data_IF_458785314917
#
_entry.id   IF_458785314917
#
_cell.length_a   1.000
_cell.length_b   1.000
_cell.length_c   1.000
_cell.angle_alpha   90.00
_cell.angle_beta   90.00
_cell.angle_gamma   90.00
#
_symmetry.space_group_name_H-M   'P 1'
#
loop_
_entity.id
_entity.type
_entity.pdbx_description
1 polymer ?
#
# COMPACT_ATOMS: atom_id res chain seq x y z
N UNK A 1 14.02 -60.87 96.45
CA UNK A 1 14.96 -60.19 96.36
C UNK A 1 14.82 -58.69 95.28
N UNK A 2 14.83 -57.61 96.32
CA UNK A 2 14.18 -55.90 96.06
C UNK A 2 15.41 -55.57 96.05
N UNK A 3 16.00 -54.42 94.92
CA UNK A 3 16.93 -53.62 94.91
C UNK A 3 16.95 -52.63 94.14
N UNK A 4 16.42 -51.64 95.53
CA UNK A 4 16.19 -50.36 95.96
C UNK A 4 17.22 -49.37 95.03
N UNK A 5 16.60 -48.61 93.66
CA UNK A 5 17.42 -47.77 93.37
C UNK A 5 17.53 -46.11 93.49
N UNK A 6 18.50 -45.81 94.43
CA UNK A 6 18.71 -44.36 94.60
C UNK A 6 18.42 -43.24 93.56
N UNK A 7 17.99 -42.36 93.68
CA UNK A 7 17.67 -41.20 92.77
C UNK A 7 18.93 -40.69 93.30
N UNK A 8 19.51 -39.83 92.48
CA UNK A 8 20.44 -38.57 92.75
C UNK A 8 19.41 -37.24 93.01
N UNK A 9 19.68 -36.47 93.89
CA UNK A 9 18.73 -35.31 94.30
C UNK A 9 19.75 -34.38 93.80
N UNK A 10 18.41 -33.88 92.96
CA UNK A 10 19.01 -32.24 91.84
C UNK A 10 19.27 -31.51 93.12
N UNK A 11 20.38 -30.69 92.70
CA UNK A 11 21.14 -29.33 94.13
C UNK A 11 20.20 -28.40 93.09
N UNK A 12 19.82 -27.26 93.93
CA UNK A 12 18.99 -26.13 93.72
C UNK A 12 20.11 -25.28 93.41
N UNK A 13 20.27 -24.57 92.30
CA UNK A 13 20.59 -23.33 91.99
C UNK A 13 20.00 -21.93 92.73
N UNK A 14 21.25 -21.77 93.43
CA UNK A 14 21.45 -20.08 94.19
C UNK A 14 21.11 -19.13 93.49
N UNK A 15 21.66 -19.15 92.36
CA UNK A 15 21.23 -17.81 91.46
C UNK A 15 20.59 -17.95 90.73
N UNK A 16 19.83 -16.29 90.49
CA UNK A 16 18.81 -16.23 89.47
C UNK A 16 18.72 -16.47 88.37
N UNK A 17 17.69 -17.46 87.40
CA UNK A 17 18.38 -17.64 86.22
C UNK A 17 18.41 -16.48 85.03
N UNK A 18 18.63 -16.30 83.99
CA UNK A 18 19.14 -14.93 83.58
C UNK A 18 17.57 -14.71 82.81
N UNK A 19 17.12 -13.78 82.68
CA UNK A 19 15.66 -13.60 81.95
C UNK A 19 15.86 -14.68 80.69
N UNK A 20 14.75 -15.46 80.53
CA UNK A 20 14.37 -15.95 79.27
C UNK A 20 14.43 -14.73 77.89
N UNK A 21 15.40 -14.79 77.04
CA UNK A 21 15.01 -14.44 75.75
C UNK A 21 13.58 -14.69 75.07
N UNK A 22 12.90 -13.90 75.03
CA UNK A 22 11.70 -14.56 74.38
C UNK A 22 11.77 -14.05 72.74
N UNK A 23 12.73 -15.10 72.07
CA UNK A 23 11.93 -15.26 70.54
C UNK A 23 10.99 -15.24 70.00
N UNK A 24 10.24 -13.72 69.46
CA UNK A 24 8.84 -13.96 68.96
C UNK A 24 9.12 -14.43 67.46
N UNK A 25 8.94 -16.05 67.39
CA UNK A 25 8.70 -16.45 66.39
C UNK A 25 7.25 -16.04 65.74
N UNK A 26 7.09 -15.39 64.41
CA UNK A 26 6.03 -15.43 63.89
C UNK A 26 5.63 -16.17 62.89
N UNK A 27 5.10 -17.45 63.48
CA UNK A 27 4.37 -18.35 62.96
C UNK A 27 3.49 -18.08 62.57
N UNK A 28 3.30 -18.33 61.15
CA UNK A 28 1.86 -17.85 60.37
C UNK A 28 1.05 -18.34 61.26
N UNK A 29 -0.61 -18.31 61.53
CA UNK A 29 -1.59 -18.79 61.88
C UNK A 29 -2.36 -19.57 60.95
N UNK A 30 -3.08 -20.63 60.98
CA UNK A 30 -3.82 -21.44 60.03
C UNK A 30 -4.53 -20.59 58.80
N UNK A 31 -5.41 -19.35 59.47
CA UNK A 31 -6.47 -18.48 58.60
C UNK A 31 -5.29 -17.66 57.89
N UNK A 32 -4.41 -17.05 58.76
CA UNK A 32 -3.34 -15.99 57.72
C UNK A 32 -2.83 -16.92 56.76
N UNK A 33 -2.37 -17.88 56.59
CA UNK A 33 -2.02 -19.06 55.38
C UNK A 33 -3.34 -19.23 54.71
N UNK A 34 -4.60 -19.47 55.16
CA UNK A 34 -5.52 -19.77 54.10
C UNK A 34 -6.37 -18.47 53.27
N UNK A 35 -6.23 -17.51 54.04
CA UNK A 35 -6.14 -15.47 53.49
C UNK A 35 -5.28 -15.24 52.74
N UNK A 36 -4.16 -15.69 52.58
CA UNK A 36 -2.29 -15.81 52.07
C UNK A 36 -2.74 -16.15 50.26
N UNK A 37 -3.26 -17.52 50.55
CA UNK A 37 -3.45 -18.53 49.34
C UNK A 37 -4.91 -17.72 48.66
N UNK A 38 -5.64 -17.54 49.28
CA UNK A 38 -6.78 -16.98 48.96
C UNK A 38 -6.41 -15.71 47.70
N UNK A 39 -5.36 -15.22 48.76
CA UNK A 39 -5.32 -13.31 47.73
C UNK A 39 -4.78 -14.04 46.84
N UNK A 40 -3.55 -15.32 46.92
CA UNK A 40 -2.80 -14.97 45.99
C UNK A 40 -3.35 -15.60 44.53
N UNK A 41 -4.11 -16.63 44.79
CA UNK A 41 -5.33 -17.14 43.42
C UNK A 41 -5.82 -16.06 43.13
N UNK A 42 -6.70 -15.12 43.44
CA UNK A 42 -7.65 -14.28 43.65
C UNK A 42 -6.56 -12.93 42.64
N UNK A 43 -5.43 -12.64 43.32
CA UNK A 43 -4.37 -11.70 42.45
C UNK A 43 -3.88 -12.52 41.00
N UNK A 44 -3.60 -14.04 41.16
CA UNK A 44 -3.36 -14.31 39.91
C UNK A 44 -4.11 -14.67 39.19
N UNK A 45 -5.34 -14.95 39.20
CA UNK A 45 -6.76 -14.96 37.88
C UNK A 45 -6.76 -13.08 37.62
N UNK A 46 -6.66 -12.48 38.29
CA UNK A 46 -6.40 -11.40 38.34
C UNK A 46 -5.58 -10.77 37.10
N UNK A 47 -4.65 -10.83 37.59
CA UNK A 47 -3.36 -11.13 36.59
C UNK A 47 -3.44 -11.82 34.91
N UNK A 48 -3.95 -12.43 35.31
CA UNK A 48 -4.05 -13.77 34.44
C UNK A 48 -5.03 -13.35 33.20
N UNK A 49 -5.91 -12.46 33.90
CA UNK A 49 -7.16 -11.86 33.06
C UNK A 49 -6.49 -10.79 32.46
N UNK A 50 -6.12 -10.01 32.98
CA UNK A 50 -5.18 -8.89 32.77
C UNK A 50 -3.96 -8.88 31.42
N UNK A 51 -3.52 -10.17 31.37
CA UNK A 51 -2.34 -10.61 30.63
C UNK A 51 -3.14 -11.12 29.49
N UNK A 52 -4.42 -11.70 29.61
CA UNK A 52 -5.01 -11.95 28.19
C UNK A 52 -5.19 -10.72 27.48
N UNK A 53 -5.94 -9.95 28.38
CA UNK A 53 -6.71 -8.51 27.87
C UNK A 53 -5.47 -7.83 26.76
N UNK A 54 -3.78 -7.93 27.19
CA UNK A 54 -2.82 -7.24 26.93
C UNK A 54 -2.32 -7.90 26.26
N UNK A 55 -1.91 -8.88 25.88
CA UNK A 55 -1.72 -10.25 25.14
C UNK A 55 -3.10 -9.59 23.56
N UNK A 56 -3.86 -9.28 23.80
CA UNK A 56 -5.26 -9.23 22.14
C UNK A 56 -4.62 -7.91 21.95
N UNK A 57 -4.15 -6.45 22.89
CA UNK A 57 -3.54 -5.37 22.44
C UNK A 57 -2.82 -5.39 21.84
N UNK A 58 -1.63 -5.91 22.45
CA UNK A 58 -0.37 -5.96 21.55
C UNK A 58 -0.48 -6.96 20.19
N UNK A 59 -1.23 -8.02 20.40
CA UNK A 59 -1.29 -7.93 18.81
C UNK A 59 -2.03 -7.28 17.68
N UNK A 60 -3.31 -6.74 18.44
CA UNK A 60 -3.50 -5.49 17.44
C UNK A 60 -3.03 -4.31 17.52
N UNK A 61 -1.84 -3.80 18.04
CA UNK A 61 -1.24 -2.89 18.01
C UNK A 61 0.11 -3.34 17.07
N UNK A 62 0.77 -4.42 17.25
CA UNK A 62 1.26 -5.03 15.78
C UNK A 62 0.93 -5.13 14.87
N UNK A 63 -0.56 -5.44 13.99
CA UNK A 63 -1.24 -5.34 13.23
C UNK A 63 -1.32 -4.19 12.76
N UNK A 64 -1.84 -3.16 13.68
CA UNK A 64 -1.35 -1.73 13.23
C UNK A 64 -0.19 -1.10 12.33
N UNK A 65 1.30 -1.42 13.44
CA UNK A 65 2.20 -0.79 13.20
C UNK A 65 2.38 -1.59 11.91
N UNK A 66 2.43 -2.85 11.62
CA UNK A 66 2.58 -3.49 9.88
C UNK A 66 1.57 -3.00 8.76
N UNK A 67 0.46 -2.45 9.17
CA UNK A 67 -0.39 -1.95 8.11
C UNK A 67 0.39 -0.47 8.22
N UNK A 68 0.69 0.35 9.33
CA UNK A 68 1.30 1.64 9.34
C UNK A 68 2.65 1.81 8.38
N UNK A 69 3.65 0.82 8.62
CA UNK A 69 4.87 0.86 7.82
C UNK A 69 4.72 0.56 6.70
N UNK A 70 3.49 -0.75 6.53
CA UNK A 70 3.54 -0.78 4.88
C UNK A 70 2.62 0.40 4.27
N UNK A 71 1.86 1.21 5.01
CA UNK A 71 1.57 2.52 4.06
C UNK A 71 2.31 3.49 4.11
N UNK A 72 3.17 3.89 4.91
CA UNK A 72 4.29 4.60 5.02
C UNK A 72 5.34 3.83 3.90
N UNK A 73 5.46 2.84 3.90
CA UNK A 73 6.68 2.26 2.89
C UNK A 73 6.20 2.27 1.56
N UNK A 74 4.52 2.41 0.98
CA UNK A 74 4.38 3.31 -0.21
C UNK A 74 4.28 4.36 -0.34
N UNK A 75 4.12 4.80 0.30
CA UNK A 75 3.85 6.98 0.57
C UNK A 75 5.23 7.54 0.38
N UNK A 76 5.65 8.19 -0.82
CA UNK A 76 6.37 9.04 -1.42
C UNK A 76 6.85 9.75 -0.16
N UNK A 77 8.05 10.46 0.29
CA UNK A 77 8.39 11.58 1.16
C UNK A 77 7.68 13.11 0.91
N UNK A 78 6.75 13.92 1.38
CA UNK A 78 5.88 15.19 0.90
C UNK A 78 6.78 15.81 0.48
N UNK A 79 8.51 16.04 0.37
CA UNK A 79 9.23 16.88 0.03
C UNK A 79 9.45 16.60 -1.76
N UNK A 80 9.19 15.17 -2.13
CA UNK A 80 9.14 14.59 -3.63
C UNK A 80 7.63 14.99 -4.62
N UNK A 81 6.74 14.77 -3.36
CA UNK A 81 4.77 14.95 -4.24
C UNK A 81 3.98 15.07 -3.18
N UNK A 82 3.12 15.76 -3.80
CA UNK A 82 2.09 16.51 -2.83
C UNK A 82 0.61 15.32 -2.91
N UNK A 83 0.26 14.61 -1.64
CA UNK A 83 -0.29 13.26 -2.36
C UNK A 83 -1.72 13.97 -2.19
N UNK A 84 -2.16 14.90 -1.31
CA UNK A 84 -3.47 15.16 -0.88
C UNK A 84 -4.21 16.45 -2.20
N UNK A 85 -3.38 17.15 -2.64
CA UNK A 85 -3.85 17.61 -3.74
C UNK A 85 -3.65 16.79 -5.05
N UNK A 86 -3.00 15.97 -5.22
CA UNK A 86 -3.12 15.26 -6.28
C UNK A 86 -4.13 13.73 -6.23
N UNK A 87 -4.45 13.72 -5.12
CA UNK A 87 -5.84 12.44 -4.66
C UNK A 87 -6.50 13.62 -5.09
N UNK A 88 -6.92 14.63 -4.74
CA UNK A 88 -8.27 15.50 -4.77
C UNK A 88 -8.29 15.80 -7.16
N UNK A 89 -7.58 15.89 -7.51
CA UNK A 89 -7.44 15.91 -8.93
C UNK A 89 -7.80 14.53 -9.26
N UNK A 90 -7.57 13.14 -8.71
CA UNK A 90 -7.62 11.88 -9.43
C UNK A 90 -9.40 11.64 -9.04
N UNK A 91 -9.87 12.48 -8.17
CA UNK A 91 -10.99 12.11 -7.60
C UNK A 91 -12.14 12.83 -8.04
N UNK A 92 -11.77 14.36 -8.23
CA UNK A 92 -12.43 14.98 -9.57
C UNK A 92 -12.44 14.43 -10.97
N UNK A 93 -11.38 13.95 -10.93
CA UNK A 93 -10.93 13.28 -12.34
C UNK A 93 -12.41 12.34 -12.64
N UNK A 94 -12.16 10.84 -11.69
CA UNK A 94 -13.37 9.80 -11.31
C UNK A 94 -14.97 10.73 -11.16
N UNK A 95 -15.02 11.56 -10.82
CA UNK A 95 -16.26 12.06 -10.80
C UNK A 95 -16.95 12.29 -12.00
N UNK A 96 -15.52 13.77 -12.81
CA UNK A 96 -16.07 14.35 -14.04
C UNK A 96 -16.27 13.08 -15.22
N UNK A 97 -15.76 11.50 -14.33
CA UNK A 97 -16.14 10.94 -15.65
C UNK A 97 -17.35 10.09 -15.22
N UNK A 98 -17.90 9.83 -14.21
CA UNK A 98 -19.09 9.38 -13.33
C UNK A 98 -20.50 10.06 -14.02
N UNK A 99 -19.71 11.89 -14.30
CA UNK A 99 -20.88 12.58 -14.64
C UNK A 99 -21.37 12.03 -16.33
N UNK A 100 -19.87 12.41 -16.91
CA UNK A 100 -20.00 11.85 -18.52
C UNK A 100 -20.54 10.93 -18.91
N UNK A 101 -20.01 9.62 -18.05
CA UNK A 101 -20.72 8.29 -18.50
C UNK A 101 -21.92 7.97 -18.16
N UNK A 102 -23.23 9.27 -17.71
CA UNK A 102 -24.09 8.96 -17.12
C UNK A 102 -25.23 8.68 -18.01
N UNK A 103 -24.70 9.53 -19.17
CA UNK A 103 -25.79 8.72 -20.14
C UNK A 103 -25.18 7.89 -21.45
N UNK A 104 -24.52 7.51 -20.99
CA UNK A 104 -23.70 6.32 -21.70
C UNK A 104 -24.03 5.02 -21.31
N UNK A 105 -23.89 4.04 -22.39
CA UNK A 105 -23.97 2.32 -21.90
C UNK A 105 -23.05 2.08 -20.98
N UNK A 106 -23.74 0.81 -20.01
CA UNK A 106 -23.29 0.20 -19.09
C UNK A 106 -21.80 0.14 -18.90
N UNK A 107 -21.29 -0.36 -19.90
CA UNK A 107 -19.61 -0.39 -20.19
C UNK A 107 -19.19 0.54 -19.77
N UNK A 108 -19.11 1.33 -20.54
CA UNK A 108 -18.81 2.97 -20.29
C UNK A 108 -18.79 4.01 -19.19
N UNK A 109 -19.98 3.40 -18.82
CA UNK A 109 -20.45 4.07 -17.24
C UNK A 109 -19.43 3.19 -16.31
N UNK A 110 -19.36 2.34 -16.32
CA UNK A 110 -18.45 1.24 -15.56
C UNK A 110 -17.05 1.24 -15.13
N UNK A 111 -16.41 1.87 -16.94
CA UNK A 111 -15.18 1.86 -17.10
C UNK A 111 -14.54 3.41 -16.90
N UNK A 112 -15.22 4.54 -17.74
CA UNK A 112 -15.11 5.38 -18.06
C UNK A 112 -14.57 6.08 -16.19
N UNK A 113 -15.39 6.48 -15.43
CA UNK A 113 -15.20 6.68 -14.40
C UNK A 113 -13.58 6.73 -13.56
N UNK A 114 -13.40 4.84 -13.39
CA UNK A 114 -11.90 4.54 -13.34
C UNK A 114 -10.73 4.69 -14.20
N UNK A 115 -11.18 4.82 -15.57
CA UNK A 115 -10.16 5.17 -15.80
C UNK A 115 -9.81 6.14 -16.07
N UNK A 116 -10.81 7.40 -15.83
CA UNK A 116 -10.29 9.08 -15.58
C UNK A 116 -9.80 8.73 -14.33
N UNK A 117 -10.42 8.40 -13.34
CA UNK A 117 -9.63 8.68 -11.86
C UNK A 117 -8.27 8.32 -11.60
N UNK A 118 -8.02 6.79 -12.37
CA UNK A 118 -6.77 6.07 -12.22
C UNK A 118 -5.52 6.61 -13.19
N UNK A 119 -6.18 7.36 -14.29
CA UNK A 119 -5.52 7.76 -15.25
C UNK A 119 -4.62 9.07 -14.61
N UNK A 120 -5.57 10.17 -13.99
CA UNK A 120 -5.41 11.03 -13.17
C UNK A 120 -4.37 10.96 -12.31
N UNK A 121 -4.67 9.92 -11.27
CA UNK A 121 -3.67 9.35 -10.32
C UNK A 121 -2.10 9.04 -10.71
N UNK A 122 -2.18 8.62 -11.81
CA UNK A 122 -0.63 8.27 -12.33
C UNK A 122 -0.38 9.58 -13.11
N UNK A 123 -1.05 10.65 -13.43
CA UNK A 123 -0.44 11.95 -13.80
C UNK A 123 -0.03 12.78 -12.81
N UNK A 124 -1.25 13.23 -11.61
CA UNK A 124 -0.44 13.64 -10.32
C UNK A 124 0.03 12.75 -9.39
N UNK A 125 0.43 11.45 -9.26
CA UNK A 125 0.73 10.94 -8.07
C UNK A 125 1.63 9.58 -8.47
N UNK A 126 2.81 10.19 -9.40
CA UNK A 126 3.22 9.21 -10.30
C UNK A 126 4.04 8.37 -9.43
N UNK A 127 4.83 9.01 -8.62
CA UNK A 127 5.62 7.89 -7.56
C UNK A 127 5.10 6.85 -6.98
N UNK A 128 3.77 7.27 -6.24
CA UNK A 128 3.19 6.72 -5.22
C UNK A 128 2.07 5.75 -6.53
N UNK A 129 2.06 6.34 -7.31
CA UNK A 129 1.45 5.23 -8.77
C UNK A 129 2.55 4.21 -9.04
N UNK A 130 3.60 4.20 -9.41
CA UNK A 130 4.48 3.26 -9.67
C UNK A 130 4.79 2.41 -7.96
N UNK A 131 5.05 3.25 -7.14
CA UNK A 131 5.23 2.33 -5.94
C UNK A 131 3.96 1.18 -5.24
N UNK A 132 2.94 1.43 -5.79
CA UNK A 132 1.81 0.70 -5.45
C UNK A 132 2.01 -0.46 -6.55
N UNK A 133 2.07 -0.08 -7.77
CA UNK A 133 2.10 -0.88 -9.05
C UNK A 133 3.03 -2.20 -8.56
N UNK A 134 4.10 -1.64 -8.28
CA UNK A 134 5.92 -2.48 -7.77
C UNK A 134 5.05 -3.36 -6.75
N UNK A 135 4.17 -3.30 -5.71
CA UNK A 135 4.23 -4.08 -4.90
C UNK A 135 2.39 -5.22 -5.11
N UNK A 136 1.49 -3.81 -6.02
CA UNK A 136 0.81 -5.23 -6.90
C UNK A 136 1.51 -6.00 -7.75
N UNK A 137 2.53 -6.32 -8.00
CA UNK A 137 3.42 -7.20 -8.87
C UNK A 137 4.05 -8.27 -7.95
N UNK A 138 4.37 -7.50 -6.91
CA UNK A 138 5.26 -8.18 -6.10
C UNK A 138 4.22 -9.26 -5.59
N UNK A 139 3.09 -8.84 -5.05
CA UNK A 139 2.22 -9.54 -4.62
C UNK A 139 1.34 -10.48 -5.43
N UNK A 140 1.37 -10.34 -6.83
CA UNK A 140 1.08 -11.23 -7.69
C UNK A 140 2.14 -12.19 -8.17
N UNK A 141 3.33 -12.14 -7.77
CA UNK A 141 4.54 -12.85 -7.60
C UNK A 141 4.61 -14.47 -6.70
N UNK A 142 4.07 -13.26 -5.74
CA UNK A 142 3.87 -14.37 -4.24
C UNK A 142 3.14 -15.22 -3.94
N UNK A 143 2.00 -14.69 -4.57
CA UNK A 143 0.46 -15.23 -4.41
C UNK A 143 -0.16 -16.16 -5.55
N UNK A 144 -0.14 -15.47 -6.60
CA UNK A 144 -0.45 -15.54 -8.18
C UNK A 144 0.27 -15.72 -8.99
N UNK A 145 1.61 -16.59 -8.83
CA UNK A 145 2.54 -16.20 -10.04
C UNK A 145 2.12 -16.56 -11.50
N UNK A 146 0.77 -17.41 -12.15
CA UNK A 146 0.22 -17.73 -13.30
C UNK A 146 -0.13 -16.00 -13.74
N UNK A 147 -0.89 -15.73 -12.25
CA UNK A 147 -1.46 -14.02 -12.89
C UNK A 147 -0.27 -13.36 -13.39
N UNK A 148 0.84 -13.45 -12.67
CA UNK A 148 1.85 -12.30 -13.10
C UNK A 148 2.60 -12.55 -14.77
N UNK A 149 2.66 -13.95 -15.10
CA UNK A 149 2.93 -14.19 -16.47
C UNK A 149 2.11 -13.63 -17.21
N UNK A 150 0.73 -13.70 -17.08
CA UNK A 150 -0.20 -13.18 -18.35
C UNK A 150 0.14 -11.72 -18.18
N UNK A 151 0.08 -10.97 -16.88
CA UNK A 151 0.35 -9.71 -16.50
C UNK A 151 1.43 -9.27 -17.34
N UNK A 152 2.91 -9.77 -17.50
CA UNK A 152 3.75 -9.53 -18.44
C UNK A 152 3.28 -9.73 -19.63
N UNK A 153 3.20 -11.09 -20.12
CA UNK A 153 2.66 -10.80 -21.68
C UNK A 153 1.60 -9.81 -22.04
N UNK A 154 0.65 -9.73 -21.19
CA UNK A 154 -0.40 -8.52 -21.59
C UNK A 154 0.26 -7.16 -21.71
N UNK A 155 1.31 -7.22 -21.35
CA UNK A 155 2.29 -5.41 -20.79
C UNK A 155 2.45 -5.30 -22.06
N UNK A 156 3.56 -6.08 -22.39
CA UNK A 156 4.22 -6.78 -24.39
C UNK A 156 3.24 -6.78 -25.17
N UNK A 157 2.22 -7.36 -25.29
CA UNK A 157 1.09 -7.21 -26.20
C UNK A 157 -0.03 -5.88 -26.42
N UNK A 158 0.32 -5.03 -24.91
CA UNK A 158 -0.72 -3.71 -25.00
C UNK A 158 0.27 -2.46 -25.53
N UNK A 159 1.52 -2.65 -25.37
CA UNK A 159 2.61 -1.71 -25.98
C UNK A 159 2.68 -1.72 -27.53
N UNK A 160 2.85 -3.07 -28.38
CA UNK A 160 2.69 -3.33 -29.27
C UNK A 160 1.18 -3.14 -30.20
N UNK A 161 -0.01 -3.49 -28.99
CA UNK A 161 -1.10 -2.09 -29.67
C UNK A 161 -0.45 -1.23 -29.51
N UNK A 162 -0.43 -0.64 -28.69
CA UNK A 162 -0.42 1.02 -28.68
C UNK A 162 0.67 1.60 -29.88
N UNK A 163 1.90 0.86 -30.01
CA UNK A 163 2.65 1.70 -31.47
C UNK A 163 1.95 0.89 -32.52
N UNK A 164 0.57 -0.06 -32.39
CA UNK A 164 0.29 0.28 -34.10
C UNK A 164 -0.46 1.11 -34.04
N UNK A 165 -1.37 1.59 -32.70
CA UNK A 165 -2.04 2.97 -32.82
C UNK A 165 -1.66 3.94 -33.31
N UNK A 166 -0.54 4.18 -32.63
CA UNK A 166 0.42 5.41 -33.12
C UNK A 166 1.03 5.41 -34.40
N UNK A 167 1.15 4.52 -34.72
CA UNK A 167 1.68 4.04 -36.44
C UNK A 167 0.79 4.14 -37.55
N UNK A 168 -0.50 3.18 -37.01
CA UNK A 168 -1.94 3.88 -37.69
C UNK A 168 -2.09 5.24 -38.17
N UNK A 169 -2.41 5.89 -37.26
CA UNK A 169 -2.22 7.35 -36.73
C UNK A 169 -1.19 8.40 -37.50
N UNK A 170 -0.47 7.81 -37.58
CA UNK A 170 1.00 9.32 -38.06
C UNK A 170 0.53 8.16 -40.05
N UNK A 171 0.59 7.45 -40.03
CA UNK A 171 0.23 6.60 -41.37
C UNK A 171 -1.02 7.53 -42.02
N UNK A 172 -2.49 7.42 -41.00
CA UNK A 172 -4.11 7.88 -41.84
C UNK A 172 -3.53 9.42 -41.95
N UNK A 173 -2.41 10.39 -41.29
CA UNK A 173 -2.73 11.98 -41.71
C UNK A 173 -1.79 11.61 -42.70
N UNK A 174 -0.59 10.83 -43.34
CA UNK A 174 0.35 10.90 -44.67
C UNK A 174 -0.99 10.79 -45.56
N UNK A 175 -2.05 9.25 -45.31
CA UNK A 175 -2.45 9.20 -46.52
C UNK A 175 -3.43 10.06 -46.68
N UNK A 176 -4.10 11.31 -45.95
CA UNK A 176 -4.97 12.25 -45.59
C UNK A 176 -4.34 13.19 -46.40
N UNK A 177 -2.89 13.45 -46.52
CA UNK A 177 -2.30 14.72 -47.71
C UNK A 177 -2.38 13.85 -48.87
N UNK A 178 -2.08 12.84 -49.11
CA UNK A 178 -1.85 12.39 -50.04
C UNK A 178 -3.44 12.01 -51.04
N UNK A 179 -4.69 12.20 -50.05
CA UNK A 179 -5.58 12.27 -50.84
C UNK A 179 -6.29 13.33 -51.13
N UNK A 180 -5.78 14.30 -50.59
CA UNK A 180 -6.36 15.72 -50.55
C UNK A 180 -5.93 16.17 -51.81
N UNK A 181 -4.17 16.01 -51.78
CA UNK A 181 -3.44 16.59 -53.30
C UNK A 181 -3.60 15.39 -54.19
N UNK A 182 -4.47 14.46 -54.30
CA UNK A 182 -4.91 13.71 -55.26
C UNK A 182 -6.24 14.43 -56.06
N UNK A 183 -7.14 14.77 -54.63
CA UNK A 183 -8.49 15.42 -55.18
C UNK A 183 -7.94 17.02 -56.01
N UNK A 184 -7.15 17.53 -55.47
CA UNK A 184 -7.10 19.08 -56.01
C UNK A 184 -5.87 18.50 -57.54
N UNK A 185 -5.40 17.55 -57.56
CA UNK A 185 -5.13 16.89 -58.99
C UNK A 185 -6.14 17.06 -60.17
N UNK A 186 -7.16 16.13 -59.75
CA UNK A 186 -8.52 15.69 -60.50
C UNK A 186 -8.90 16.61 -60.73
N UNK A 187 -9.09 17.54 -60.02
CA UNK A 187 -9.98 19.11 -60.22
C UNK A 187 -9.10 19.84 -61.29
N UNK A 188 -7.74 20.01 -61.06
CA UNK A 188 -7.23 20.59 -62.00
C UNK A 188 -6.83 20.09 -63.66
N UNK A 189 -7.05 18.91 -63.67
CA UNK A 189 -7.04 18.45 -64.83
C UNK A 189 -8.46 18.01 -65.58
N UNK A 190 -9.56 18.56 -65.13
CA UNK A 190 -10.94 18.70 -65.26
C UNK A 190 -11.23 20.38 -65.69
N UNK A 191 -10.47 20.91 -64.90
CA UNK A 191 -11.39 22.34 -64.86
C UNK A 191 -9.50 23.60 -65.58
N UNK A 192 -8.42 23.12 -66.20
CA UNK A 192 -7.37 23.67 -66.56
C UNK A 192 -6.80 24.54 -65.50
N UNK A 193 -7.24 24.80 -64.62
CA UNK A 193 -6.69 26.03 -63.32
C UNK A 193 -5.88 25.61 -63.16
N UNK A 194 -4.86 26.31 -62.50
CA UNK A 194 -3.44 25.85 -61.81
C UNK A 194 -3.73 26.01 -60.27
N UNK A 195 -4.47 25.43 -59.55
CA UNK A 195 -5.08 25.77 -58.48
C UNK A 195 -3.68 25.19 -57.44
N UNK A 196 -2.53 23.93 -57.11
CA UNK A 196 -1.77 24.00 -57.28
C UNK A 196 -0.33 24.79 -56.75
N UNK A 197 -0.57 25.88 -57.57
CA UNK A 197 0.46 26.50 -57.75
C UNK A 197 -0.34 28.04 -56.79
N UNK A 198 -1.52 27.94 -56.62
CA UNK A 198 -2.13 29.30 -55.52
C UNK A 198 -2.29 28.86 -54.62
N UNK A 199 -2.30 27.41 -54.20
CA UNK A 199 -2.55 27.10 -52.81
C UNK A 199 -1.32 26.92 -52.33
N UNK A 200 -0.06 27.21 -52.87
CA UNK A 200 1.18 27.37 -51.83
C UNK A 200 1.93 26.05 -51.91
N UNK A 201 1.48 24.49 -52.93
CA UNK A 201 1.96 23.48 -52.57
C UNK A 201 3.57 23.66 -52.69
N UNK A 202 4.10 24.60 -53.62
CA UNK A 202 4.99 24.67 -53.72
C UNK A 202 5.80 24.97 -52.83
N UNK A 203 5.35 25.97 -52.08
CA UNK A 203 6.28 27.03 -50.80
C UNK A 203 6.90 24.98 -49.71
N UNK A 204 5.26 24.51 -49.62
CA UNK A 204 6.04 23.67 -48.53
C UNK A 204 6.84 23.05 -49.47
N UNK A 205 6.86 22.33 -50.03
CA UNK A 205 8.24 21.05 -50.81
C UNK A 205 9.02 21.84 -50.92
N UNK A 206 9.76 23.55 -50.93
CA UNK A 206 10.71 24.10 -50.94
C UNK A 206 11.29 24.18 -49.45
N UNK A 207 10.21 24.39 -48.84
CA UNK A 207 11.24 24.32 -47.15
C UNK A 207 11.01 22.91 -46.99
N UNK A 208 10.44 21.75 -46.88
CA UNK A 208 10.79 20.70 -46.53
C UNK A 208 12.45 20.23 -47.25
N UNK A 209 12.59 20.40 -48.16
CA UNK A 209 14.29 20.35 -48.84
C UNK A 209 14.94 21.82 -48.61
N UNK A 210 14.97 22.32 -48.02
CA UNK A 210 15.76 23.56 -47.19
C UNK A 210 15.92 22.83 -45.58
N UNK A 211 15.36 22.55 -45.02
CA UNK A 211 15.48 21.69 -44.39
C UNK A 211 16.13 20.87 -44.44
N UNK A 212 15.87 19.67 -44.94
CA UNK A 212 16.78 18.47 -45.39
C UNK A 212 18.04 18.86 -45.38
N UNK A 213 18.51 20.13 -46.01
CA UNK A 213 19.68 20.38 -46.24
C UNK A 213 20.54 21.23 -45.50
N UNK A 214 20.25 21.68 -44.66
CA UNK A 214 21.05 22.47 -43.42
C UNK A 214 21.58 20.95 -42.12
N UNK A 215 21.02 19.79 -42.24
CA UNK A 215 21.38 18.97 -41.67
C UNK A 215 22.83 17.57 -42.14
N UNK A 216 23.08 18.17 -43.20
CA UNK A 216 24.35 17.79 -43.53
C UNK A 216 25.67 18.70 -43.76
#
# INVERSE_FOLDING_TARGET
MSTSSSVPSQKLSIYPSPPADVLLLDSPSALEQHIGVARRTATSHLNAAHAQVQGVVSRWIGVENRVEHRIKSLIPPPTEERILPGALYAAVAFLSGAILARHRALPIRALLPPALGLGAATHFLPRLSANVRAYAGDLEDEYAPELARVHETGKAHAAMGWARVVEATSGARASAEGAVTGVVGKVQEVTGLKLREALGVKAVEKEKKEEEKKLV
#
